data_IF_326334568563
#
_entry.id   IF_326334568563
#
_cell.length_a   1.000
_cell.length_b   1.000
_cell.length_c   1.000
_cell.angle_alpha   90.00
_cell.angle_beta   90.00
_cell.angle_gamma   90.00
#
_symmetry.space_group_name_H-M   'P 1'
#
loop_
_entity.id
_entity.type
_entity.pdbx_description
1 polymer ?
#
# COMPACT_ATOMS: atom_id res chain seq x y z
N UNK A 1 -25.02 -19.33 10.99
CA UNK A 1 -24.44 -18.01 9.93
C UNK A 1 -23.10 -17.53 9.96
N UNK A 2 -22.62 -18.27 8.92
CA UNK A 2 -21.07 -17.75 8.64
C UNK A 2 -20.72 -16.65 8.45
N UNK A 3 -19.87 -15.90 9.39
CA UNK A 3 -19.13 -14.45 8.87
C UNK A 3 -18.77 -14.77 7.38
N UNK A 4 -18.72 -14.30 6.42
CA UNK A 4 -17.27 -14.00 5.28
C UNK A 4 -16.51 -14.15 5.59
N UNK A 5 -15.28 -15.17 5.63
CA UNK A 5 -14.20 -14.45 6.23
C UNK A 5 -13.37 -13.64 4.81
N UNK A 6 -13.99 -12.37 4.29
CA UNK A 6 -13.15 -12.11 3.53
C UNK A 6 -11.99 -11.65 3.45
N UNK A 7 -11.27 -11.97 2.84
CA UNK A 7 -9.51 -12.26 2.65
C UNK A 7 -9.38 -10.60 2.06
N UNK A 8 -8.90 -9.90 2.60
CA UNK A 8 -7.64 -8.54 1.92
C UNK A 8 -6.68 -8.87 1.63
N UNK A 9 -5.83 -7.88 0.44
CA UNK A 9 -4.79 -8.15 -0.28
C UNK A 9 -4.19 -6.75 0.50
N UNK A 10 -3.13 -7.00 1.45
CA UNK A 10 -2.18 -5.91 2.25
C UNK A 10 -0.66 -5.74 1.22
N UNK A 11 -0.36 -4.56 1.23
CA UNK A 11 0.83 -4.46 1.02
C UNK A 11 0.99 -3.38 2.42
N UNK A 12 2.68 -3.36 2.92
CA UNK A 12 2.79 -2.64 4.03
C UNK A 12 4.50 -1.48 3.36
N UNK A 13 3.13 0.14 3.57
CA UNK A 13 4.66 1.14 2.72
C UNK A 13 5.15 2.13 3.77
N UNK A 14 5.84 2.56 3.24
CA UNK A 14 6.71 3.59 4.15
C UNK A 14 6.68 4.82 3.37
N UNK A 15 6.56 6.32 3.27
CA UNK A 15 6.31 7.60 2.93
C UNK A 15 7.61 8.09 2.73
N UNK A 16 8.61 7.66 3.97
CA UNK A 16 9.72 8.17 4.53
C UNK A 16 10.54 7.04 4.49
N UNK A 17 12.29 7.02 4.62
CA UNK A 17 13.09 6.31 5.47
C UNK A 17 13.06 5.97 6.43
N UNK A 18 12.50 6.88 7.64
CA UNK A 18 12.80 6.55 9.15
C UNK A 18 10.85 6.89 9.78
N UNK A 19 10.21 6.38 8.52
CA UNK A 19 8.86 6.35 8.27
C UNK A 19 8.10 5.09 9.22
N UNK A 20 7.01 5.19 9.69
CA UNK A 20 6.04 4.54 10.68
C UNK A 20 5.50 3.39 9.08
N UNK A 21 5.80 2.32 9.42
CA UNK A 21 5.07 1.30 8.21
C UNK A 21 3.10 1.53 8.25
N UNK A 22 2.80 1.62 6.95
CA UNK A 22 1.25 2.18 6.38
C UNK A 22 0.86 0.82 5.65
N UNK A 23 -0.49 0.03 6.34
CA UNK A 23 -1.15 -0.89 5.51
C UNK A 23 -1.98 -0.31 4.25
N UNK A 24 -1.78 -0.64 3.12
CA UNK A 24 -2.37 0.22 2.01
C UNK A 24 -3.12 -1.21 0.99
N UNK A 25 -4.55 -0.98 0.54
CA UNK A 25 -4.54 -1.76 -0.74
C UNK A 25 -3.84 -1.79 -2.24
N UNK A 26 -3.21 -2.58 -2.14
CA UNK A 26 -2.24 -3.15 -3.47
C UNK A 26 -2.99 -3.06 -4.75
N UNK A 27 -4.45 -3.43 -4.57
CA UNK A 27 -5.26 -3.40 -5.67
C UNK A 27 -4.90 -5.08 -6.30
N UNK A 28 -4.87 -5.19 -7.68
CA UNK A 28 -4.24 -5.56 -8.56
C UNK A 28 -3.01 -6.01 -8.92
N UNK A 29 -2.39 -5.13 -7.95
CA UNK A 29 -0.65 -4.91 -8.49
C UNK A 29 0.33 -6.39 -7.61
N UNK A 30 0.85 -6.94 -8.65
CA UNK A 30 1.68 -7.58 -7.43
C UNK A 30 3.51 -6.66 -7.63
N UNK A 31 3.60 -6.54 -6.21
CA UNK A 31 4.54 -5.42 -5.76
C UNK A 31 5.74 -6.26 -5.07
N UNK A 32 6.81 -5.86 -5.41
CA UNK A 32 8.15 -6.34 -4.90
C UNK A 32 8.09 -5.26 -3.85
N UNK A 33 9.21 -6.19 -2.64
CA UNK A 33 10.00 -4.84 -1.80
C UNK A 33 10.97 -3.90 -2.57
N UNK A 34 10.84 -3.04 -1.68
CA UNK A 34 12.02 -1.74 -2.40
C UNK A 34 11.15 -1.43 -3.59
N UNK A 35 10.27 -1.70 -4.26
CA UNK A 35 9.36 -1.11 -5.31
C UNK A 35 8.89 0.29 -4.84
N UNK A 36 9.01 1.33 -5.64
CA UNK A 36 8.14 2.70 -5.39
C UNK A 36 6.66 2.73 -6.27
N UNK A 37 5.60 3.65 -5.06
CA UNK A 37 4.44 3.59 -5.73
C UNK A 37 3.85 4.78 -5.39
N UNK A 38 2.96 5.07 -5.85
CA UNK A 38 1.97 6.29 -5.84
C UNK A 38 0.83 6.25 -5.06
N UNK A 39 1.12 6.72 -3.88
CA UNK A 39 -0.64 6.04 -2.75
C UNK A 39 -1.46 6.83 -2.96
N UNK A 40 -2.96 7.06 -2.95
CA UNK A 40 -3.82 7.92 -2.68
C UNK A 40 -4.09 8.41 -1.76
N UNK A 41 -3.87 9.47 -1.11
CA UNK A 41 -4.13 9.96 0.24
C UNK A 41 -4.81 11.46 -0.01
N UNK A 42 -5.83 11.30 1.25
CA UNK A 42 -6.42 12.58 1.51
C UNK A 42 -5.90 13.90 1.13
N UNK A 43 -4.69 14.19 0.88
CA UNK A 43 -3.91 15.50 0.52
C UNK A 43 -3.64 15.67 -0.71
N UNK A 44 -3.62 14.16 -1.30
CA UNK A 44 -3.39 14.04 -2.53
C UNK A 44 -2.36 13.16 -3.26
N UNK A 45 -1.91 12.53 -3.92
CA UNK A 45 -0.67 11.34 -4.51
C UNK A 45 0.21 11.35 -4.01
N UNK A 46 0.92 10.66 -3.32
CA UNK A 46 2.08 10.73 -2.40
C UNK A 46 3.58 9.65 -3.08
N UNK A 47 4.44 9.63 -2.85
CA UNK A 47 5.33 8.48 -3.07
C UNK A 47 5.12 7.91 -1.86
N UNK A 48 5.73 6.45 -1.82
CA UNK A 48 5.85 5.36 -0.82
C UNK A 48 6.87 4.64 -1.58
N UNK A 49 7.80 3.95 -0.36
CA UNK A 49 8.24 2.47 -1.07
C UNK A 49 7.60 1.34 -0.08
N UNK A 50 7.46 0.59 -0.75
CA UNK A 50 7.20 -1.05 -0.96
C UNK A 50 8.16 -1.87 0.05
N UNK A 51 7.57 -1.68 1.81
CA UNK A 51 8.47 -2.64 2.48
C UNK A 51 7.81 -4.08 3.06
N UNK A 52 6.66 -4.44 2.67
CA UNK A 52 6.06 -5.22 2.97
C UNK A 52 5.23 -5.87 1.65
N UNK A 53 5.62 -6.76 1.03
CA UNK A 53 5.07 -7.29 -0.55
C UNK A 53 3.60 -7.51 0.02
N UNK A 54 2.53 -7.74 -1.33
CA UNK A 54 1.57 -7.92 -1.28
C UNK A 54 0.96 -9.23 -0.12
N UNK A 55 0.10 -9.27 0.97
CA UNK A 55 -0.19 -10.67 1.34
C UNK A 55 -1.41 -10.22 1.77
N UNK A 56 -2.16 -11.46 1.54
CA UNK A 56 -3.82 -11.89 1.88
C UNK A 56 -3.70 -12.23 3.49
N UNK A 57 -4.72 -11.03 4.04
CA UNK A 57 -4.85 -10.85 5.36
C UNK A 57 -6.35 -11.22 5.73
N UNK A 58 -7.08 -11.70 7.06
CA UNK A 58 -8.45 -11.82 7.54
C UNK A 58 -8.68 -10.36 7.35
N UNK A 59 -10.11 -9.83 7.00
CA UNK A 59 -10.55 -8.64 7.35
C UNK A 59 -10.87 -8.34 8.80
N UNK A 60 -10.72 -8.54 9.66
CA UNK A 60 -10.41 -8.71 11.25
C UNK A 60 -9.09 -8.25 11.45
N UNK A 61 -8.34 -8.43 11.21
CA UNK A 61 -6.81 -8.10 10.89
C UNK A 61 -6.45 -6.71 10.52
N UNK A 62 -7.34 -6.14 9.73
CA UNK A 62 -7.10 -5.00 8.14
C UNK A 62 -8.05 -3.78 9.23
N UNK A 63 -7.15 -2.95 10.36
CA UNK A 63 -7.61 -1.93 10.88
C UNK A 63 -7.79 -0.99 10.41
N UNK A 64 -9.47 -0.31 9.92
CA UNK A 64 -9.88 1.00 9.09
C UNK A 64 -9.14 1.02 7.94
N UNK A 65 -10.16 2.12 7.09
CA UNK A 65 -9.93 2.48 5.57
C UNK A 65 -8.24 2.20 5.41
N UNK A 66 -8.23 1.24 4.16
CA UNK A 66 -7.02 1.38 3.71
C UNK A 66 -6.68 2.87 2.57
N UNK A 67 -5.56 3.06 2.61
CA UNK A 67 -5.34 4.24 1.90
C UNK A 67 -4.62 2.88 0.24
N UNK A 68 -4.84 3.38 -0.39
CA UNK A 68 -5.30 2.69 -2.01
C UNK A 68 -3.51 2.66 -3.16
N UNK A 69 -3.22 1.49 -3.43
CA UNK A 69 -2.17 1.88 -4.29
C UNK A 69 -2.32 2.49 -5.65
N UNK A 70 -2.42 3.68 -6.40
CA UNK A 70 -2.61 3.87 -7.73
C UNK A 70 -1.88 3.48 -8.70
N UNK A 71 -0.61 3.38 -8.52
CA UNK A 71 0.23 2.71 -9.69
C UNK A 71 1.68 2.60 -8.82
N UNK A 72 2.51 2.11 -9.94
CA UNK A 72 3.83 2.11 -9.78
C UNK A 72 4.27 3.60 -9.83
N UNK A 73 5.57 4.26 -9.67
CA UNK A 73 6.26 5.26 -9.44
C UNK A 73 6.98 4.92 -11.32
N UNK A 74 6.63 6.32 -11.89
CA UNK A 74 7.22 6.33 -12.89
C UNK A 74 8.56 6.85 -13.02
N UNK A 75 9.78 7.27 -13.79
CA UNK A 75 10.34 7.93 -13.26
C UNK A 75 10.94 9.72 -12.94
N UNK A 76 9.36 10.10 -13.91
CA UNK A 76 9.13 11.73 -13.49
C UNK A 76 8.75 11.71 -12.08
N UNK A 77 8.21 10.31 -11.50
CA UNK A 77 7.34 10.76 -10.06
C UNK A 77 8.45 10.64 -9.09
N UNK A 78 10.08 9.85 -9.35
CA UNK A 78 11.24 9.93 -8.52
C UNK A 78 11.98 10.79 -9.08
N UNK A 79 12.20 12.09 -9.70
CA UNK A 79 12.87 13.16 -10.27
C UNK A 79 12.10 14.02 -9.55
N UNK A 80 11.22 14.02 -9.24
CA UNK A 80 10.20 14.85 -8.73
C UNK A 80 10.76 14.81 -6.95
N UNK A 81 11.74 14.00 -6.44
CA UNK A 81 12.03 14.14 -5.18
C UNK A 81 13.09 15.22 -4.71
#
# INVERSE_FOLDING_TARGET
MAIPFVLYRVAGVRFRRSGRVVFVDPHDLDLQVDERVVIATPEGPKLATVVIAPRQVIHSEAKGPLLRVLRRATPEDLASL
#
